data_IF_634583980656
#
_entry.id   IF_634583980656
#
_cell.length_a   1.000
_cell.length_b   1.000
_cell.length_c   1.000
_cell.angle_alpha   90.00
_cell.angle_beta   90.00
_cell.angle_gamma   90.00
#
_symmetry.space_group_name_H-M   'P 1'
#
loop_
_entity.id
_entity.type
_entity.pdbx_description
1 polymer ?
#
# COMPACT_ATOMS: atom_id res chain seq x y z
N UNK A 1 3.30 -6.23 -15.51
CA UNK A 1 2.80 -5.01 -15.22
C UNK A 1 3.74 -4.49 -14.20
N UNK A 2 3.78 -3.14 -13.67
CA UNK A 2 5.18 -2.91 -13.05
C UNK A 2 4.62 -2.74 -11.78
N UNK A 3 5.75 -3.34 -10.61
CA UNK A 3 5.11 -3.14 -9.25
C UNK A 3 4.32 -1.89 -8.83
N UNK A 4 5.33 -0.53 -9.11
CA UNK A 4 4.78 0.65 -9.12
C UNK A 4 3.28 1.03 -9.74
N UNK A 5 3.01 0.57 -10.77
CA UNK A 5 1.41 0.38 -11.13
C UNK A 5 0.26 -0.22 -9.96
N UNK A 6 1.32 -1.55 -9.81
CA UNK A 6 -0.27 -2.07 -8.90
C UNK A 6 -0.22 -1.85 -7.88
N UNK A 7 0.95 -1.23 -7.13
CA UNK A 7 0.93 -0.67 -5.39
C UNK A 7 -0.26 0.34 -5.96
N UNK A 8 -0.01 1.40 -6.83
CA UNK A 8 -0.51 2.15 -6.91
C UNK A 8 -1.84 2.12 -6.82
N UNK A 9 -2.51 1.25 -7.62
CA UNK A 9 -3.91 1.23 -8.39
C UNK A 9 -4.45 0.60 -6.93
N UNK A 10 -3.57 -0.11 -5.94
CA UNK A 10 -4.23 -0.82 -4.81
C UNK A 10 -4.47 0.21 -3.57
N UNK A 11 -3.27 1.22 -3.64
CA UNK A 11 -3.74 2.34 -2.74
C UNK A 11 -5.04 2.97 -3.18
N UNK A 12 -4.60 3.59 -4.63
CA UNK A 12 -5.75 4.53 -4.86
C UNK A 12 -7.34 3.55 -4.47
N UNK A 13 -7.48 2.59 -4.90
CA UNK A 13 -9.09 1.43 -4.37
C UNK A 13 -8.99 1.42 -2.77
N UNK A 14 -8.13 1.61 -2.06
CA UNK A 14 -8.34 1.72 -0.43
C UNK A 14 -8.71 3.06 -0.11
N UNK A 15 -8.18 3.95 -0.60
CA UNK A 15 -7.91 5.53 -0.79
C UNK A 15 -9.79 5.85 -1.02
N UNK A 16 -10.25 5.37 -1.86
CA UNK A 16 -11.96 5.20 -2.36
C UNK A 16 -12.50 4.81 -1.28
N UNK A 17 -12.32 3.66 -1.08
CA UNK A 17 -13.51 2.63 -0.25
C UNK A 17 -12.33 1.54 1.12
N UNK A 18 -11.80 2.41 2.15
CA UNK A 18 -11.35 1.78 2.90
C UNK A 18 -11.68 0.11 3.42
N UNK A 19 -11.45 -0.78 3.45
CA UNK A 19 -11.07 -1.90 4.21
C UNK A 19 -10.15 -2.88 5.12
N UNK A 20 -9.94 -3.37 6.26
CA UNK A 20 -9.41 -4.01 6.62
C UNK A 20 -8.65 -4.78 5.76
N UNK A 21 -9.51 -5.49 4.86
CA UNK A 21 -8.96 -6.73 4.35
C UNK A 21 -8.15 -6.19 3.20
N UNK A 22 -8.52 -5.27 2.45
CA UNK A 22 -7.76 -4.66 0.97
C UNK A 22 -6.44 -4.00 1.83
N UNK A 23 -6.57 -3.25 3.11
CA UNK A 23 -5.41 -3.02 3.57
C UNK A 23 -4.53 -4.20 3.76
N UNK A 24 -4.82 -4.92 4.43
CA UNK A 24 -3.68 -6.31 4.95
C UNK A 24 -3.60 -7.19 3.31
N UNK A 25 -4.04 -6.79 2.51
CA UNK A 25 -3.64 -7.33 0.83
C UNK A 25 -2.61 -5.95 0.35
N UNK A 26 -2.79 -5.27 0.82
CA UNK A 26 -1.85 -4.12 0.16
C UNK A 26 -0.52 -4.27 0.90
N UNK A 27 -0.52 -4.08 2.33
CA UNK A 27 1.08 -4.65 2.86
C UNK A 27 1.23 -5.93 2.62
N UNK A 28 0.77 -7.20 2.38
CA UNK A 28 1.29 -8.40 1.56
C UNK A 28 1.91 -7.77 0.52
N UNK A 29 1.18 -6.74 -0.20
CA UNK A 29 1.86 -6.89 -1.95
C UNK A 29 2.68 -6.16 -1.54
N UNK A 30 2.94 -5.29 -1.11
CA UNK A 30 4.32 -4.26 -0.69
C UNK A 30 5.54 -4.98 -0.26
N UNK A 31 5.30 -5.88 0.88
CA UNK A 31 6.64 -7.18 1.07
C UNK A 31 6.90 -7.86 0.26
N UNK A 32 5.69 -8.55 -0.61
CA UNK A 32 6.08 -9.60 -1.48
C UNK A 32 6.98 -8.78 -3.03
N UNK A 33 6.84 -7.71 -3.03
CA UNK A 33 7.16 -6.78 -4.33
C UNK A 33 8.78 -6.88 -3.38
N UNK A 34 9.23 -5.92 -2.45
CA UNK A 34 10.30 -5.45 -1.72
C UNK A 34 11.41 -6.95 -1.46
N UNK A 35 10.84 -8.06 -1.13
CA UNK A 35 11.43 -9.37 -1.10
C UNK A 35 11.79 -10.21 -2.20
N UNK A 36 11.05 -9.79 -3.07
CA UNK A 36 11.45 -10.09 -4.33
C UNK A 36 12.22 -9.62 -5.22
N UNK A 37 12.89 -8.41 -4.85
CA UNK A 37 13.95 -7.71 -5.18
C UNK A 37 13.47 -6.30 -6.26
N UNK A 38 12.03 -6.37 -6.36
CA UNK A 38 11.31 -5.98 -7.35
C UNK A 38 11.30 -4.16 -7.18
N UNK A 39 11.08 -4.09 -5.33
CA UNK A 39 11.21 -2.78 -4.84
C UNK A 39 12.79 -1.98 -4.31
N UNK A 40 13.74 -1.25 -3.87
CA UNK A 40 14.41 -1.05 -3.36
C UNK A 40 14.00 -0.56 -2.18
N UNK A 41 14.96 -0.12 -1.48
CA UNK A 41 14.33 0.20 0.37
C UNK A 41 13.80 2.14 0.19
N UNK A 42 14.16 2.28 -0.33
CA UNK A 42 13.46 4.22 -0.65
C UNK A 42 11.83 3.43 -1.20
N UNK A 43 12.09 3.06 -1.83
CA UNK A 43 10.28 2.57 -2.65
C UNK A 43 9.22 2.07 -1.56
N UNK A 44 10.30 1.19 -1.20
CA UNK A 44 9.08 -0.07 -0.25
C UNK A 44 8.89 1.38 1.15
N UNK A 45 9.48 2.37 1.75
CA UNK A 45 9.46 3.51 2.70
C UNK A 45 8.87 3.76 2.08
N UNK A 46 8.46 4.57 0.74
CA UNK A 46 7.60 5.66 0.32
C UNK A 46 6.29 4.84 0.46
N UNK A 47 6.06 3.53 -0.33
CA UNK A 47 4.53 3.12 -0.32
C UNK A 47 4.42 2.36 1.20
N UNK A 48 4.74 2.05 2.16
CA UNK A 48 4.50 1.60 3.75
C UNK A 48 4.08 3.07 4.25
N UNK A 49 4.91 4.22 4.14
CA UNK A 49 4.16 5.29 4.53
C UNK A 49 2.97 5.88 3.60
N UNK A 50 2.99 5.80 2.58
CA UNK A 50 1.73 5.97 1.91
C UNK A 50 0.52 5.09 2.50
N UNK A 51 0.40 3.70 2.51
CA UNK A 51 -0.69 2.51 3.07
C UNK A 51 -0.97 3.37 4.74
N UNK A 52 0.16 3.77 5.77
CA UNK A 52 -0.19 4.24 7.00
C UNK A 52 -1.15 5.30 7.02
N UNK A 53 -0.94 6.40 5.86
CA UNK A 53 -1.15 7.71 5.68
C UNK A 53 -3.02 7.68 5.31
N UNK A 54 -3.16 6.32 4.85
CA UNK A 54 -4.75 5.96 4.22
C UNK A 54 -5.71 5.38 5.62
N UNK A 55 -4.75 4.46 6.00
CA UNK A 55 -5.22 3.84 7.22
C UNK A 55 -5.33 5.10 8.48
N UNK A 56 -4.46 5.53 8.99
CA UNK A 56 -4.73 6.76 10.09
C UNK A 56 -6.14 7.63 9.40
N UNK A 57 -6.12 8.50 7.89
CA UNK A 57 -6.96 8.74 7.38
C UNK A 57 -8.65 8.93 8.10
N UNK A 58 -8.88 7.25 7.68
CA UNK A 58 -10.17 5.97 8.05
C UNK A 58 -10.16 6.41 9.43
N UNK A 59 -9.07 6.21 10.36
CA UNK A 59 -9.46 6.04 11.92
C UNK A 59 -10.16 7.50 12.31
N UNK A 60 -9.41 8.26 11.87
CA UNK A 60 -9.84 9.82 12.31
C UNK A 60 -11.17 10.17 11.62
N UNK A 61 -11.89 9.48 10.37
CA UNK A 61 -13.21 9.35 9.75
C UNK A 61 -14.14 8.43 10.58
N UNK A 62 -13.86 7.90 11.13
CA UNK A 62 -14.74 6.82 11.91
C UNK A 62 -15.18 6.99 13.08
#
# INVERSE_FOLDING_TARGET
MSPHVLIGEAIAQLEQRYTLRADKRLEALIVNHFTAGALDSDEFKHYCERARRVAERHKEAA
#
